data_IF_244750963096
#
_entry.id   IF_244750963096
#
_cell.length_a   1.000
_cell.length_b   1.000
_cell.length_c   1.000
_cell.angle_alpha   90.00
_cell.angle_beta   90.00
_cell.angle_gamma   90.00
#
_symmetry.space_group_name_H-M   'P 1'
#
loop_
_entity.id
_entity.type
_entity.pdbx_description
1 polymer ?
#
# COMPACT_ATOMS: atom_id res chain seq x y z
N UNK A 1 28.83 -1.54 -39.15
CA UNK A 1 29.76 -1.99 -38.00
C UNK A 1 28.80 -3.00 -37.50
N UNK A 2 28.92 -4.34 -37.79
CA UNK A 2 28.08 -5.32 -36.93
C UNK A 2 27.84 -5.34 -35.11
N UNK A 3 28.87 -5.37 -34.76
CA UNK A 3 29.24 -5.19 -33.26
C UNK A 3 28.36 -4.31 -32.51
N UNK A 4 28.13 -2.83 -33.42
CA UNK A 4 27.52 -1.84 -32.71
C UNK A 4 25.43 -2.72 -32.41
N UNK A 5 25.27 -3.17 -33.61
CA UNK A 5 24.06 -3.56 -33.46
C UNK A 5 23.59 -4.93 -32.96
N UNK A 6 24.62 -5.72 -32.51
CA UNK A 6 24.58 -6.72 -31.73
C UNK A 6 24.48 -6.50 -30.09
N UNK A 7 25.88 -5.58 -29.54
CA UNK A 7 25.69 -4.71 -28.31
C UNK A 7 24.17 -4.05 -28.23
N UNK A 8 23.72 -3.08 -29.15
CA UNK A 8 22.03 -2.67 -29.12
C UNK A 8 20.94 -3.49 -28.96
N UNK A 9 21.00 -4.68 -29.98
CA UNK A 9 20.16 -5.66 -29.47
C UNK A 9 20.09 -6.48 -27.90
N UNK A 10 21.64 -6.65 -27.51
CA UNK A 10 21.74 -7.31 -26.27
C UNK A 10 20.94 -6.30 -24.63
N UNK A 11 21.36 -5.29 -25.45
CA UNK A 11 20.64 -3.82 -24.09
C UNK A 11 19.53 -3.85 -24.35
N UNK A 12 18.82 -3.80 -25.23
CA UNK A 12 17.41 -4.15 -25.62
C UNK A 12 16.92 -5.18 -25.05
N UNK A 13 17.37 -6.66 -25.35
CA UNK A 13 16.83 -8.17 -24.54
C UNK A 13 17.08 -7.58 -22.95
N UNK A 14 18.36 -7.10 -22.33
CA UNK A 14 18.60 -6.48 -21.17
C UNK A 14 17.17 -5.87 -20.11
N UNK A 15 16.77 -4.82 -20.91
CA UNK A 15 15.82 -4.00 -20.68
C UNK A 15 14.67 -4.38 -20.60
N UNK A 16 14.31 -5.68 -21.58
CA UNK A 16 12.65 -6.12 -21.77
C UNK A 16 12.79 -7.03 -20.57
N UNK A 17 13.73 -7.80 -20.40
CA UNK A 17 13.82 -9.27 -19.04
C UNK A 17 13.79 -8.49 -18.21
N UNK A 18 14.31 -7.23 -17.96
CA UNK A 18 14.70 -6.49 -16.48
C UNK A 18 12.46 -6.38 -16.19
N UNK A 19 12.37 -5.61 -17.37
CA UNK A 19 11.23 -5.19 -16.94
C UNK A 19 9.98 -6.22 -16.73
N UNK A 20 10.05 -7.25 -17.24
CA UNK A 20 9.27 -8.74 -17.48
C UNK A 20 9.55 -9.08 -15.72
N UNK A 21 11.02 -8.87 -15.24
CA UNK A 21 10.96 -9.79 -13.79
C UNK A 21 10.54 -8.66 -12.95
N UNK A 22 10.50 -7.34 -12.97
CA UNK A 22 9.67 -6.32 -11.95
C UNK A 22 8.15 -6.81 -12.12
N UNK A 23 7.67 -6.79 -13.30
CA UNK A 23 6.46 -7.51 -13.18
C UNK A 23 5.98 -8.54 -12.29
N UNK A 24 6.59 -9.49 -12.87
CA UNK A 24 6.28 -10.81 -12.35
C UNK A 24 6.41 -10.74 -10.61
N UNK A 25 7.44 -9.72 -9.86
CA UNK A 25 7.78 -10.02 -8.59
C UNK A 25 6.78 -8.48 -8.39
N UNK A 26 6.17 -7.81 -8.72
CA UNK A 26 4.83 -7.09 -8.38
C UNK A 26 3.74 -7.85 -8.08
N UNK A 27 3.39 -8.82 -9.09
CA UNK A 27 2.17 -9.56 -9.43
C UNK A 27 2.47 -10.73 -7.37
N UNK A 28 3.83 -11.18 -7.70
CA UNK A 28 4.25 -11.92 -6.50
C UNK A 28 3.84 -11.63 -4.99
N UNK A 29 4.41 -10.06 -4.81
CA UNK A 29 4.70 -9.14 -3.55
C UNK A 29 2.89 -8.16 -3.67
N UNK A 30 2.04 -8.07 -4.30
CA UNK A 30 0.66 -8.10 -4.05
C UNK A 30 -0.14 -9.09 -3.59
N UNK A 31 -0.01 -10.39 -4.14
CA UNK A 31 -0.49 -11.34 -3.79
C UNK A 31 -0.06 -10.93 -2.50
N UNK A 32 1.55 -11.68 -1.93
CA UNK A 32 1.85 -11.50 -0.44
C UNK A 32 1.20 -11.13 0.28
N UNK A 33 1.54 -9.94 -0.18
CA UNK A 33 0.94 -8.81 1.01
C UNK A 33 -0.59 -8.74 1.10
N UNK A 34 -1.52 -8.92 0.49
CA UNK A 34 -2.94 -9.37 0.18
C UNK A 34 -3.30 -10.30 0.92
N UNK A 35 -2.59 -11.46 0.82
CA UNK A 35 -2.98 -12.61 1.77
C UNK A 35 -3.37 -12.39 3.03
N UNK A 36 -2.85 -12.04 3.92
CA UNK A 36 -3.33 -11.80 5.20
C UNK A 36 -4.71 -10.68 5.21
N UNK A 37 -4.57 -9.78 4.18
CA UNK A 37 -5.66 -8.82 4.34
C UNK A 37 -7.09 -8.66 4.86
N UNK A 38 -7.68 -8.76 5.56
CA UNK A 38 -9.31 -8.92 5.57
C UNK A 38 -9.78 -7.50 5.29
N UNK A 39 -11.01 -8.01 4.65
CA UNK A 39 -12.07 -6.98 4.29
C UNK A 39 -12.31 -5.80 5.34
N UNK A 40 -12.44 -4.09 5.38
CA UNK A 40 -12.90 -3.22 6.39
C UNK A 40 -14.36 -3.99 6.73
N UNK A 41 -14.32 -4.33 8.18
CA UNK A 41 -15.59 -4.54 8.18
C UNK A 41 -16.93 -3.36 8.06
N UNK A 42 -16.42 -2.27 8.33
CA UNK A 42 -17.35 -1.21 8.04
C UNK A 42 -18.15 -0.18 6.96
N UNK A 43 -18.60 0.41 7.35
CA UNK A 43 -19.21 1.18 5.85
C UNK A 43 -19.89 2.45 6.33
N UNK A 44 -20.41 3.17 5.63
CA UNK A 44 -20.61 4.67 5.72
C UNK A 44 -21.80 4.82 6.39
N UNK A 45 -21.43 5.42 7.45
CA UNK A 45 -22.47 6.23 8.62
C UNK A 45 -22.18 5.67 9.70
N UNK A 46 -21.37 4.61 9.84
CA UNK A 46 -20.90 4.10 11.26
C UNK A 46 -20.19 5.01 11.74
N UNK A 47 -20.35 4.95 13.62
CA UNK A 47 -19.48 5.74 14.28
C UNK A 47 -18.46 4.08 15.20
N UNK A 48 -17.32 5.33 14.55
CA UNK A 48 -16.12 4.52 15.10
C UNK A 48 -14.96 5.19 15.93
N UNK A 49 -14.16 4.21 16.70
CA UNK A 49 -13.17 4.99 17.18
C UNK A 49 -12.11 4.60 16.59
N UNK A 50 -11.18 6.35 16.74
CA UNK A 50 -9.74 6.25 15.38
C UNK A 50 -8.35 5.30 16.23
N UNK A 51 -7.55 4.76 15.87
CA UNK A 51 -6.56 4.45 17.09
C UNK A 51 -5.52 5.72 16.89
N UNK A 52 -4.82 6.51 18.14
CA UNK A 52 -4.18 7.15 18.02
C UNK A 52 -2.75 7.03 17.49
N UNK A 53 -2.39 5.72 17.75
CA UNK A 53 -1.04 5.24 17.22
C UNK A 53 -0.40 5.45 15.81
N UNK A 54 -0.76 6.00 14.93
CA UNK A 54 -0.16 6.82 13.94
C UNK A 54 -0.82 8.35 13.57
N UNK A 55 -1.66 8.75 14.44
CA UNK A 55 -1.85 10.64 14.87
C UNK A 55 -0.85 11.35 15.56
N UNK A 56 -0.71 12.50 14.66
CA UNK A 56 0.01 13.46 15.24
C UNK A 56 -0.83 13.94 16.55
N UNK A 57 -0.58 13.84 17.72
CA UNK A 57 -0.69 14.45 19.03
C UNK A 57 -0.70 16.15 19.38
N UNK A 58 -1.32 16.61 19.70
CA UNK A 58 -1.18 17.80 20.50
C UNK A 58 0.47 18.07 20.86
N UNK A 59 0.94 19.04 21.05
CA UNK A 59 2.48 19.26 20.75
C UNK A 59 2.62 19.25 22.69
N UNK A 60 1.93 19.60 24.00
CA UNK A 60 1.89 19.13 24.53
C UNK A 60 2.40 17.80 25.57
N UNK A 61 1.43 16.90 25.10
CA UNK A 61 1.28 15.77 25.35
C UNK A 61 1.64 14.54 25.47
N UNK A 62 2.54 13.77 26.01
CA UNK A 62 3.07 12.72 25.84
C UNK A 62 2.34 11.69 25.64
N UNK A 63 2.66 10.96 24.88
CA UNK A 63 1.88 9.39 24.76
C UNK A 63 1.53 9.01 25.09
N UNK A 64 2.04 8.70 26.80
CA UNK A 64 2.10 7.80 28.08
C UNK A 64 0.46 8.17 28.26
N UNK A 65 0.11 8.82 28.29
CA UNK A 65 -1.30 9.75 28.63
C UNK A 65 -2.03 9.78 27.72
N UNK A 66 -2.01 9.47 26.78
CA UNK A 66 -2.88 9.62 25.38
C UNK A 66 -3.89 8.68 25.38
N UNK A 67 -5.12 8.97 24.91
CA UNK A 67 -6.12 7.76 24.97
C UNK A 67 -5.71 6.98 23.83
N UNK A 68 -5.47 5.40 23.81
CA UNK A 68 -5.01 4.78 22.72
C UNK A 68 -6.64 5.01 21.73
N UNK A 69 -7.52 5.12 21.59
CA UNK A 69 -8.15 5.62 20.56
C UNK A 69 -9.23 7.16 21.02
N UNK A 70 -9.54 7.21 19.86
CA UNK A 70 -10.15 8.80 20.02
C UNK A 70 -11.79 9.12 19.31
N UNK A 71 -12.58 8.78 19.92
CA UNK A 71 -14.16 10.05 19.76
C UNK A 71 -14.59 8.82 18.35
N UNK A 72 -15.80 8.96 18.96
CA UNK A 72 -16.61 8.09 17.45
C UNK A 72 -17.01 9.05 16.13
N UNK A 73 -16.36 8.65 15.39
CA UNK A 73 -16.00 9.40 14.40
C UNK A 73 -16.75 8.85 13.26
N UNK A 74 -17.90 9.52 12.67
CA UNK A 74 -18.59 9.07 11.30
C UNK A 74 -17.70 8.60 10.15
N UNK A 75 -17.91 7.81 9.63
CA UNK A 75 -17.39 7.44 7.87
C UNK A 75 -18.12 8.11 7.29
N UNK A 76 -17.42 8.96 6.45
CA UNK A 76 -17.89 10.17 5.69
C UNK A 76 -18.40 8.48 4.53
N UNK A 77 -16.87 8.29 3.99
CA UNK A 77 -17.16 7.78 2.58
C UNK A 77 -16.32 6.02 2.81
N UNK A 78 -17.06 5.13 2.57
CA UNK A 78 -16.13 3.34 2.72
C UNK A 78 -15.69 3.73 1.29
N UNK A 79 -14.59 3.16 0.77
CA UNK A 79 -13.59 2.42 -0.40
C UNK A 79 -13.69 1.39 0.05
N UNK A 80 -14.40 0.56 -0.15
CA UNK A 80 -14.24 -1.11 -0.10
C UNK A 80 -13.34 -1.42 -1.31
N UNK A 81 -12.24 -1.98 -0.89
CA UNK A 81 -11.03 -2.37 -2.25
C UNK A 81 -11.46 -3.33 -3.29
N UNK A 82 -11.47 -2.77 -4.30
CA UNK A 82 -11.72 -3.44 -5.51
C UNK A 82 -10.69 -4.22 -5.96
N UNK A 83 -10.56 -5.59 -5.74
CA UNK A 83 -9.60 -6.29 -5.91
C UNK A 83 -9.57 -6.04 -7.58
N UNK A 84 -8.36 -5.54 -7.79
CA UNK A 84 -7.59 -5.26 -9.51
C UNK A 84 -6.36 -6.31 -9.72
#
# INVERSE_FOLDING_TARGET
FPGVRKFAQQMKDAIMSAHDAILETRVKQTRAANRHRKPSPFDKGDLVYLSTKNLRLPKHRSRKLFPKFIGPYQIVEAHRETET
#
